data_IF_435614190909
#
_entry.id   IF_435614190909
#
_cell.length_a   1.000
_cell.length_b   1.000
_cell.length_c   1.000
_cell.angle_alpha   90.00
_cell.angle_beta   90.00
_cell.angle_gamma   90.00
#
_symmetry.space_group_name_H-M   'P 1'
#
loop_
_entity.id
_entity.type
_entity.pdbx_description
1 polymer ?
#
# COMPACT_ATOMS: atom_id res chain seq x y z
N UNK A 1 -33.60 12.00 -17.63
CA UNK A 1 -32.74 11.20 -18.64
C UNK A 1 -32.79 9.85 -18.56
N UNK A 2 -32.97 9.18 -19.89
CA UNK A 2 -32.79 7.81 -19.84
C UNK A 2 -31.19 7.31 -18.71
N UNK A 3 -31.05 6.31 -18.28
CA UNK A 3 -30.07 5.81 -17.38
C UNK A 3 -29.50 5.32 -18.83
N UNK A 4 -28.05 5.32 -19.10
CA UNK A 4 -26.92 5.40 -19.60
C UNK A 4 -27.01 3.85 -19.59
N UNK A 5 -27.00 2.96 -20.86
CA UNK A 5 -27.26 1.39 -20.57
C UNK A 5 -25.85 0.75 -19.79
N UNK A 6 -26.30 -0.15 -19.27
CA UNK A 6 -24.90 -1.11 -18.72
C UNK A 6 -23.95 -1.29 -19.14
N UNK A 7 -22.73 -1.56 -19.45
CA UNK A 7 -21.88 -2.11 -20.22
C UNK A 7 -21.94 -3.54 -20.34
N UNK A 8 -22.58 -4.20 -21.23
CA UNK A 8 -23.04 -5.87 -21.86
C UNK A 8 -21.72 -6.36 -21.61
N UNK A 9 -20.65 -6.09 -21.46
CA UNK A 9 -19.42 -6.83 -20.98
C UNK A 9 -18.40 -6.15 -19.94
N UNK A 10 -18.48 -6.63 -18.55
CA UNK A 10 -17.16 -6.35 -18.11
C UNK A 10 -16.89 -6.83 -17.31
N UNK A 11 -15.23 -6.88 -16.44
CA UNK A 11 -15.13 -8.30 -15.47
C UNK A 11 -15.78 -7.76 -14.41
N UNK A 12 -15.55 -8.53 -13.20
CA UNK A 12 -16.25 -7.99 -12.05
C UNK A 12 -14.86 -7.43 -10.97
N UNK A 13 -14.72 -6.39 -10.36
CA UNK A 13 -13.54 -6.38 -9.52
C UNK A 13 -12.87 -7.43 -8.61
N UNK A 14 -11.84 -7.34 -8.74
CA UNK A 14 -11.33 -8.47 -7.39
C UNK A 14 -11.26 -7.80 -6.62
N UNK A 15 -11.47 -8.56 -4.87
CA UNK A 15 -11.29 -7.84 -3.87
C UNK A 15 -9.96 -6.98 -3.56
N UNK A 16 -9.50 -5.66 -2.94
CA UNK A 16 -8.48 -4.95 -3.49
C UNK A 16 -7.69 -5.03 -4.93
N UNK A 17 -8.57 -4.69 -5.65
CA UNK A 17 -8.41 -4.22 -6.66
C UNK A 17 -7.62 -2.69 -7.12
N UNK A 18 -6.98 -2.30 -7.71
CA UNK A 18 -6.90 -0.97 -8.46
C UNK A 18 -7.86 -0.57 -9.25
N UNK A 19 -8.60 0.56 -9.21
CA UNK A 19 -9.59 1.12 -9.74
C UNK A 19 -8.58 0.95 -11.04
N UNK A 20 -7.80 1.64 -11.54
CA UNK A 20 -6.42 2.01 -12.81
C UNK A 20 -6.64 0.37 -13.08
N UNK A 21 -6.66 -1.12 -12.50
CA UNK A 21 -6.43 -2.40 -12.89
C UNK A 21 -7.78 -2.80 -13.45
N UNK A 22 -8.81 -2.41 -12.47
CA UNK A 22 -9.96 -2.63 -13.76
C UNK A 22 -10.60 -2.12 -14.26
N UNK A 23 -10.30 -0.70 -14.44
CA UNK A 23 -10.32 -0.26 -16.16
C UNK A 23 -9.48 -0.54 -16.78
N UNK A 24 -8.96 -0.74 -16.78
CA UNK A 24 -7.51 -1.66 -17.82
C UNK A 24 -8.31 -2.86 -18.20
N UNK A 25 -8.68 -3.62 -17.46
CA UNK A 25 -9.45 -4.99 -17.67
C UNK A 25 -10.92 -4.61 -18.40
N UNK A 26 -11.84 -4.17 -18.05
CA UNK A 26 -12.86 -3.82 -18.54
C UNK A 26 -12.34 -2.90 -19.98
N UNK A 27 -11.26 -1.81 -20.21
CA UNK A 27 -10.69 -1.53 -21.79
C UNK A 27 -10.79 -2.35 -22.46
N UNK A 28 -9.99 -3.29 -22.18
CA UNK A 28 -9.50 -4.53 -22.75
C UNK A 28 -10.59 -5.70 -23.63
N UNK A 29 -11.87 -5.53 -22.84
CA UNK A 29 -12.89 -6.00 -23.20
C UNK A 29 -13.61 -5.70 -24.41
N UNK A 30 -13.55 -4.08 -25.25
CA UNK A 30 -13.52 -3.41 -25.91
C UNK A 30 -12.56 -3.14 -26.91
N UNK A 31 -11.53 -3.58 -26.94
CA UNK A 31 -9.77 -3.28 -27.46
C UNK A 31 -10.04 -1.89 -27.21
N UNK A 32 -10.09 -1.08 -26.45
CA UNK A 32 -9.46 0.08 -26.22
C UNK A 32 -8.71 0.48 -25.09
N UNK A 33 -7.53 1.43 -24.85
CA UNK A 33 -7.04 2.19 -24.04
C UNK A 33 -8.37 2.74 -22.59
N UNK A 34 -7.69 2.63 -21.52
CA UNK A 34 -8.10 3.63 -20.23
C UNK A 34 -8.78 4.99 -20.82
N UNK A 35 -7.65 5.35 -21.72
CA UNK A 35 -8.21 6.88 -21.83
C UNK A 35 -9.23 7.06 -23.21
N UNK A 36 -9.53 6.47 -24.10
CA UNK A 36 -10.48 5.93 -24.49
C UNK A 36 -11.72 5.95 -24.16
N UNK A 37 -11.53 4.96 -23.17
CA UNK A 37 -12.72 4.81 -22.33
C UNK A 37 -13.19 5.63 -21.28
N UNK A 38 -12.30 6.85 -21.20
CA UNK A 38 -12.56 7.36 -20.06
C UNK A 38 -13.46 8.84 -20.76
N UNK A 39 -12.60 8.99 -22.21
CA UNK A 39 -12.78 10.19 -23.03
C UNK A 39 -13.86 10.17 -23.50
N UNK A 40 -14.39 9.07 -24.33
CA UNK A 40 -15.45 8.54 -25.41
C UNK A 40 -16.78 8.13 -24.53
N UNK A 41 -16.68 7.09 -23.31
CA UNK A 41 -17.63 6.56 -22.85
C UNK A 41 -17.46 7.43 -21.62
N UNK A 42 -17.64 7.54 -20.81
CA UNK A 42 -17.77 8.79 -19.33
C UNK A 42 -17.66 9.35 -19.43
N UNK A 43 -17.11 10.50 -20.53
CA UNK A 43 -17.03 11.89 -20.65
C UNK A 43 -15.92 12.72 -19.69
N UNK A 44 -14.83 12.11 -19.15
CA UNK A 44 -13.90 12.00 -18.70
C UNK A 44 -12.76 12.62 -19.33
N UNK A 45 -12.02 13.95 -19.22
CA UNK A 45 -10.81 13.79 -19.73
C UNK A 45 -9.97 13.15 -19.51
N UNK A 46 -8.41 13.29 -19.07
CA UNK A 46 -7.13 12.70 -18.89
C UNK A 46 -7.66 12.74 -17.47
N UNK A 47 -7.59 11.95 -16.33
CA UNK A 47 -7.63 11.56 -14.80
C UNK A 47 -6.02 11.37 -15.30
N UNK A 48 -5.38 12.18 -14.00
CA UNK A 48 -3.71 12.14 -13.76
C UNK A 48 -3.36 10.71 -13.09
N UNK A 49 -4.47 10.50 -11.87
CA UNK A 49 -4.44 9.21 -10.96
C UNK A 49 -5.24 9.11 -10.49
N UNK A 50 -6.28 7.55 -11.57
CA UNK A 50 -7.28 7.06 -10.94
C UNK A 50 -7.46 6.43 -9.63
N UNK A 51 -6.24 6.18 -9.03
CA UNK A 51 -5.83 5.10 -7.72
C UNK A 51 -5.58 6.21 -6.07
N UNK A 52 -5.49 7.31 -6.67
CA UNK A 52 -5.29 8.54 -5.29
C UNK A 52 -6.32 9.39 -4.80
N UNK A 53 -7.35 9.53 -5.80
CA UNK A 53 -7.94 10.65 -5.69
C UNK A 53 -9.69 10.30 -6.89
N UNK A 54 -9.65 9.26 -7.52
CA UNK A 54 -10.50 9.47 -8.83
C UNK A 54 -12.00 10.38 -8.41
N UNK A 55 -12.48 11.14 -8.89
CA UNK A 55 -13.36 12.25 -9.18
C UNK A 55 -14.64 11.62 -8.62
N UNK A 56 -15.54 12.22 -7.90
CA UNK A 56 -16.57 11.13 -7.83
C UNK A 56 -17.42 11.39 -8.61
N UNK A 57 -17.38 12.27 -9.41
CA UNK A 57 -18.56 12.48 -10.84
C UNK A 57 -17.95 10.90 -11.74
N UNK A 58 -17.24 10.75 -11.48
CA UNK A 58 -16.64 9.14 -12.54
C UNK A 58 -16.89 8.18 -11.68
N UNK A 59 -16.65 8.06 -10.33
CA UNK A 59 -17.48 7.35 -9.46
C UNK A 59 -18.48 6.92 -9.62
N UNK A 60 -19.32 7.46 -9.77
CA UNK A 60 -21.27 7.75 -9.97
C UNK A 60 -21.28 7.46 -11.37
N UNK A 61 -20.78 7.55 -12.66
CA UNK A 61 -21.14 7.18 -13.73
C UNK A 61 -20.41 5.09 -13.87
N UNK A 62 -19.18 5.38 -13.67
CA UNK A 62 -18.64 4.09 -13.33
C UNK A 62 -19.94 3.30 -12.46
N UNK A 63 -20.31 3.36 -11.76
CA UNK A 63 -21.47 2.73 -10.68
C UNK A 63 -22.68 2.41 -11.45
N UNK A 64 -23.17 3.51 -12.44
CA UNK A 64 -24.27 3.50 -13.22
C UNK A 64 -23.64 2.41 -14.22
N UNK A 65 -22.54 2.26 -15.30
CA UNK A 65 -22.28 1.41 -16.41
C UNK A 65 -22.06 0.14 -15.69
N UNK A 66 -21.30 0.32 -14.79
CA UNK A 66 -21.24 -1.50 -14.28
C UNK A 66 -21.84 -2.04 -13.08
N UNK A 67 -23.01 -1.44 -12.61
CA UNK A 67 -23.92 -1.46 -11.06
C UNK A 67 -23.28 -2.01 -10.16
N UNK A 68 -21.91 -1.34 -10.18
CA UNK A 68 -21.25 -1.53 -9.18
C UNK A 68 -21.31 -0.33 -8.00
N UNK A 69 -21.65 -0.69 -6.37
CA UNK A 69 -21.68 0.26 -5.41
C UNK A 69 -20.68 1.04 -5.39
N UNK A 70 -21.05 2.21 -5.37
CA UNK A 70 -20.10 3.60 -5.58
C UNK A 70 -18.95 3.25 -4.35
N UNK A 71 -19.60 2.86 -2.83
CA UNK A 71 -18.44 2.83 -2.04
C UNK A 71 -17.75 1.74 -2.04
N UNK A 72 -17.78 0.44 -3.21
CA UNK A 72 -16.81 -0.70 -3.76
C UNK A 72 -15.80 0.48 -4.58
N UNK A 73 -16.09 1.00 -5.95
CA UNK A 73 -15.58 1.35 -6.52
C UNK A 73 -14.54 2.89 -5.59
N UNK A 74 -15.37 3.30 -4.51
CA UNK A 74 -14.04 4.37 -4.19
C UNK A 74 -13.46 3.34 -3.54
N UNK A 75 -13.37 2.61 -2.72
CA UNK A 75 -12.22 1.58 -1.99
C UNK A 75 -11.09 0.98 -3.02
N UNK A 76 -11.45 1.25 -4.39
CA UNK A 76 -10.43 0.66 -5.20
C UNK A 76 -9.40 1.82 -5.61
N UNK A 77 -9.24 2.75 -4.64
CA UNK A 77 -8.57 3.84 -4.72
C UNK A 77 -8.05 4.33 -2.97
N UNK A 78 -7.00 4.89 -2.63
CA UNK A 78 -6.65 5.56 -1.66
C UNK A 78 -7.55 6.39 -1.21
N UNK A 79 -8.13 7.05 -1.87
CA UNK A 79 -9.31 7.99 -1.20
C UNK A 79 -10.80 7.72 -0.40
N UNK A 80 -10.26 6.21 -0.92
CA UNK A 80 -11.36 4.68 -0.13
C UNK A 80 -10.88 4.13 0.90
N UNK A 81 -9.72 4.58 1.50
CA UNK A 81 -8.76 3.92 2.55
C UNK A 81 -8.93 5.23 3.89
N UNK A 82 -9.18 6.48 3.58
CA UNK A 82 -9.40 7.73 4.21
C UNK A 82 -10.82 7.66 5.17
N UNK A 83 -10.56 7.37 6.20
CA UNK A 83 -9.45 7.95 7.54
C UNK A 83 -8.80 6.85 8.39
N UNK A 84 -9.13 5.40 7.31
CA UNK A 84 -8.66 4.67 8.67
C UNK A 84 -7.13 4.14 8.07
N UNK A 85 -6.45 4.03 7.22
CA UNK A 85 -5.13 4.03 6.90
C UNK A 85 -4.75 5.46 6.06
N UNK A 86 -5.43 6.27 5.69
CA UNK A 86 -4.55 7.62 5.82
C UNK A 86 -5.63 8.38 6.53
N UNK A 87 -5.02 9.40 7.38
CA UNK A 87 -5.42 10.64 7.92
C UNK A 87 -6.61 10.98 7.03
N UNK A 88 -5.80 11.88 5.77
CA UNK A 88 -5.62 12.70 4.90
C UNK A 88 -5.44 12.45 4.00
N UNK A 89 -5.79 12.69 2.65
CA UNK A 89 -5.08 13.04 1.19
C UNK A 89 -4.36 14.39 1.21
N UNK A 90 -4.70 15.39 2.17
CA UNK A 90 -4.63 16.48 2.05
C UNK A 90 -2.57 16.42 2.83
N UNK A 91 -1.52 17.30 2.17
CA UNK A 91 -0.16 17.30 2.58
C UNK A 91 -0.10 18.30 3.04
N UNK A 92 -0.76 19.54 3.32
CA UNK A 92 -0.95 20.29 3.93
C UNK A 92 -0.95 20.75 5.64
N UNK A 93 -1.90 19.61 5.95
CA UNK A 93 -1.97 19.28 7.43
C UNK A 93 -0.76 19.21 8.13
N UNK A 94 -0.85 20.53 9.38
CA UNK A 94 -0.47 20.85 10.42
C UNK A 94 0.27 19.20 11.10
N UNK A 95 1.15 19.11 11.58
CA UNK A 95 1.66 17.86 12.59
C UNK A 95 1.05 16.36 12.55
N UNK A 96 0.84 16.22 10.97
CA UNK A 96 0.18 15.01 10.62
C UNK A 96 1.05 13.57 10.91
N UNK A 97 2.08 14.25 10.41
CA UNK A 97 2.97 13.03 11.05
C UNK A 97 3.36 13.02 12.65
N UNK A 98 3.23 13.76 13.14
CA UNK A 98 3.50 13.34 14.86
C UNK A 98 2.05 12.95 15.04
N UNK A 99 0.66 13.69 14.46
CA UNK A 99 -0.36 12.55 14.84
C UNK A 99 -0.33 11.36 14.30
N UNK A 100 -0.25 10.96 13.75
CA UNK A 100 -0.44 9.69 12.77
C UNK A 100 0.71 8.18 13.22
N UNK A 101 2.30 9.00 13.38
CA UNK A 101 3.38 7.84 14.26
C UNK A 101 4.23 8.37 15.29
N UNK A 102 3.84 9.22 16.18
CA UNK A 102 4.31 9.55 17.03
C UNK A 102 3.14 9.52 18.46
N UNK A 103 2.27 9.36 18.02
CA UNK A 103 1.21 8.83 19.53
C UNK A 103 1.01 7.29 20.48
N UNK A 104 1.80 6.49 19.31
CA UNK A 104 1.34 5.40 19.96
C UNK A 104 3.37 5.04 20.36
N UNK A 105 3.15 3.73 20.95
CA UNK A 105 4.58 3.20 21.14
C UNK A 105 4.64 1.60 21.35
N UNK A 106 5.85 1.10 20.48
CA UNK A 106 6.23 -0.34 20.84
C UNK A 106 6.66 -1.22 21.10
N UNK A 107 8.25 -0.98 20.63
CA UNK A 107 9.52 -0.53 21.12
C UNK A 107 10.03 0.23 21.94
N UNK A 108 9.97 1.42 21.66
CA UNK A 108 10.51 2.55 22.20
C UNK A 108 9.76 3.15 23.60
N UNK A 109 9.82 3.88 24.43
CA UNK A 109 8.66 4.62 25.60
C UNK A 109 8.67 5.69 24.47
N UNK A 110 7.34 6.80 24.74
CA UNK A 110 7.22 7.52 24.09
C UNK A 110 7.94 9.10 24.00
N UNK A 111 8.38 9.33 25.62
CA UNK A 111 9.23 10.26 26.27
C UNK A 111 10.60 10.04 25.93
N UNK A 112 11.22 9.40 24.88
CA UNK A 112 12.55 8.94 24.18
C UNK A 112 12.78 9.57 22.57
N UNK A 113 11.38 9.67 22.09
CA UNK A 113 11.46 10.15 21.03
C UNK A 113 11.35 11.40 20.37
N UNK A 114 12.08 12.09 19.72
CA UNK A 114 11.84 13.60 19.12
C UNK A 114 10.77 13.83 18.15
N UNK A 115 9.82 14.04 18.21
CA UNK A 115 9.16 14.89 17.66
C UNK A 115 10.11 15.81 16.08
N UNK A 116 9.03 15.65 15.11
CA UNK A 116 9.76 16.59 13.65
C UNK A 116 8.78 16.47 13.34
N UNK A 117 8.88 17.88 12.67
CA UNK A 117 7.69 18.79 11.76
C UNK A 117 7.91 18.63 10.22
N UNK A 118 7.18 18.20 9.51
CA UNK A 118 7.78 17.95 7.97
C UNK A 118 6.66 18.81 7.21
N UNK A 119 6.83 19.94 6.26
CA UNK A 119 5.93 19.83 5.35
C UNK A 119 5.41 19.19 3.94
N UNK A 120 4.35 19.08 4.14
CA UNK A 120 3.93 18.50 2.71
C UNK A 120 4.30 16.87 2.85
N UNK A 121 3.68 16.70 3.87
CA UNK A 121 3.72 15.11 4.25
C UNK A 121 2.32 14.27 4.07
N UNK A 122 1.85 12.75 3.60
CA UNK A 122 1.11 11.95 3.27
C UNK A 122 1.27 10.98 3.61
N UNK A 123 0.29 10.13 4.81
CA UNK A 123 0.82 9.32 5.16
C UNK A 123 0.61 7.83 4.44
N UNK A 124 1.99 6.85 4.26
CA UNK A 124 1.84 5.75 3.74
C UNK A 124 2.46 6.12 2.38
N UNK A 125 1.67 7.29 1.28
CA UNK A 125 2.20 7.54 0.23
C UNK A 125 3.48 8.15 -0.23
N UNK A 126 3.94 6.62 -1.41
CA UNK A 126 5.47 7.01 -1.39
C UNK A 126 5.66 8.15 -2.15
N UNK A 127 6.54 8.88 -2.22
CA UNK A 127 7.33 9.68 -3.10
C UNK A 127 7.44 9.37 -4.64
N UNK A 128 7.64 8.05 -4.72
CA UNK A 128 7.57 7.55 -6.06
C UNK A 128 7.08 6.40 -6.45
N UNK A 129 6.62 6.34 -7.63
CA UNK A 129 5.20 5.52 -7.60
C UNK A 129 6.14 3.70 -7.39
N UNK A 130 5.48 2.60 -7.25
CA UNK A 130 5.82 1.58 -6.26
C UNK A 130 5.26 0.45 -7.59
N UNK A 131 5.61 -0.26 -8.31
CA UNK A 131 5.43 -1.41 -9.14
C UNK A 131 5.75 -2.33 -9.29
N UNK A 132 5.05 -3.01 -8.64
CA UNK A 132 5.45 -3.97 -7.90
C UNK A 132 3.94 -5.42 -8.09
N UNK A 133 4.29 -6.47 -7.83
CA UNK A 133 3.23 -7.50 -7.97
C UNK A 133 3.67 -9.40 -7.89
N UNK A 134 2.45 -10.07 -7.23
CA UNK A 134 3.43 -11.30 -6.94
C UNK A 134 2.99 -11.67 -8.63
N UNK A 135 4.36 -12.68 -8.84
CA UNK A 135 4.48 -13.68 -10.50
C UNK A 135 3.14 -14.88 -10.09
N UNK A 136 2.30 -15.32 -9.24
CA UNK A 136 1.80 -15.91 -9.13
C UNK A 136 0.48 -15.59 -9.73
N UNK A 137 0.40 -14.35 -9.53
CA UNK A 137 -1.02 -13.84 -9.44
C UNK A 137 -1.12 -13.56 -11.29
N UNK A 138 -0.37 -12.48 -11.57
CA UNK A 138 0.08 -11.89 -12.93
C UNK A 138 -0.31 -13.15 -13.93
N UNK A 139 0.97 -14.21 -13.49
CA UNK A 139 1.31 -14.95 -14.57
C UNK A 139 -0.04 -16.55 -14.70
N UNK A 140 -1.20 -15.99 -14.26
CA UNK A 140 -2.48 -16.65 -14.59
C UNK A 140 -3.01 -15.62 -15.33
N UNK A 141 -3.50 -16.06 -16.69
CA UNK A 141 -4.18 -15.19 -17.41
C UNK A 141 -5.92 -14.58 -17.56
N UNK A 142 -6.08 -15.58 -16.29
CA UNK A 142 -7.85 -15.67 -15.69
C UNK A 142 -7.30 -14.49 -14.29
N UNK A 143 -5.74 -14.05 -14.22
CA UNK A 143 -5.65 -13.52 -12.65
C UNK A 143 -5.04 -12.19 -12.76
N UNK A 144 -5.29 -11.63 -13.97
CA UNK A 144 -3.97 -10.11 -13.92
C UNK A 144 -4.61 -9.10 -13.47
N UNK A 145 -5.10 -8.77 -11.86
CA UNK A 145 -5.54 -8.27 -11.64
C UNK A 145 -4.48 -7.65 -10.51
N UNK A 146 -4.07 -5.98 -11.11
CA UNK A 146 -2.99 -5.19 -9.55
C UNK A 146 -3.94 -5.50 -8.38
N UNK A 147 -2.98 -5.46 -7.00
CA UNK A 147 -3.60 -4.67 -6.02
C UNK A 147 -3.33 -3.82 -5.96
N UNK A 148 -4.19 -3.09 -4.81
CA UNK A 148 -3.73 -1.30 -5.17
C UNK A 148 -2.93 -1.11 -3.57
N UNK A 149 -3.50 -2.67 -2.60
CA UNK A 149 -2.04 -2.59 -1.51
C UNK A 149 -0.76 -2.72 -2.12
N UNK A 150 -0.82 -3.27 -3.55
CA UNK A 150 1.18 -3.61 -4.20
C UNK A 150 1.35 -2.01 -4.23
N UNK A 151 0.94 -0.76 -4.47
CA UNK A 151 1.51 0.50 -4.68
C UNK A 151 1.72 1.19 -3.45
N UNK A 152 0.96 0.60 -2.21
CA UNK A 152 1.55 1.14 -1.10
C UNK A 152 3.02 0.40 -0.40
N UNK A 153 3.99 0.81 0.44
CA UNK A 153 5.08 -0.14 0.85
C UNK A 153 4.33 -0.18 2.18
N UNK A 154 3.48 -1.06 2.34
CA UNK A 154 2.64 -1.82 3.89
C UNK A 154 3.15 -3.29 3.90
N UNK A 155 3.10 -3.62 2.54
CA UNK A 155 3.88 -5.29 2.13
C UNK A 155 4.85 -5.60 1.56
N UNK A 156 5.86 -7.05 1.79
CA UNK A 156 6.38 -7.55 1.18
C UNK A 156 6.75 -8.69 -0.03
N UNK A 157 5.17 -9.26 0.42
CA UNK A 157 4.90 -10.64 -0.17
C UNK A 157 3.33 -10.89 -0.35
N UNK A 158 2.83 -11.23 -1.18
CA UNK A 158 1.73 -12.18 -1.38
C UNK A 158 0.32 -12.21 -0.55
N UNK A 159 -0.15 -11.90 -0.14
CA UNK A 159 -0.77 -12.27 1.02
C UNK A 159 -1.78 -13.92 0.87
N UNK A 160 -1.89 -13.94 -0.66
CA UNK A 160 -2.38 -15.52 -1.02
C UNK A 160 -1.31 -16.50 -1.32
N UNK A 161 -0.15 -15.88 -1.80
CA UNK A 161 0.46 -16.99 -2.38
C UNK A 161 2.26 -17.31 -1.46
N UNK A 162 2.19 -16.01 -0.53
CA UNK A 162 3.36 -15.76 0.74
C UNK A 162 4.45 -15.77 -0.60
N UNK A 163 4.39 -15.37 -1.54
CA UNK A 163 5.55 -14.83 -2.18
C UNK A 163 6.20 -13.37 -2.05
N UNK A 164 7.38 -13.23 -2.75
CA UNK A 164 7.61 -11.71 -3.00
C UNK A 164 7.10 -11.09 -3.87
N UNK A 165 6.56 -9.99 -3.47
CA UNK A 165 6.12 -8.98 -4.58
C UNK A 165 7.41 -8.45 -5.51
N UNK A 166 7.34 -8.79 -6.90
CA UNK A 166 8.92 -8.58 -7.70
C UNK A 166 8.12 -7.51 -8.55
N UNK A 167 9.35 -6.13 -8.90
CA UNK A 167 9.17 -5.47 -9.37
C UNK A 167 8.95 -5.76 -11.49
N UNK A 168 8.01 -4.84 -11.56
CA UNK A 168 6.97 -4.82 -12.90
C UNK A 168 7.52 -3.75 -14.03
N UNK A 169 7.46 -3.67 -14.98
CA UNK A 169 7.25 -2.56 -15.47
C UNK A 169 5.77 -2.73 -16.81
N UNK A 170 5.11 -1.44 -16.65
CA UNK A 170 3.86 -1.06 -17.17
C UNK A 170 3.37 0.54 -17.07
N UNK A 171 2.26 -0.03 -17.71
CA UNK A 171 1.45 1.96 -17.04
C UNK A 171 0.51 1.43 -15.72
N UNK A 172 -0.18 2.66 -15.19
CA UNK A 172 -0.70 2.18 -14.21
C UNK A 172 -2.03 1.40 -14.12
N UNK A 173 -1.57 0.59 -13.61
CA UNK A 173 -3.05 -0.64 -13.06
C UNK A 173 -2.49 -1.58 -14.41
N UNK A 174 -1.94 -1.72 -15.39
CA UNK A 174 -1.43 -2.93 -16.29
C UNK A 174 0.05 -2.80 -16.10
N UNK A 175 0.02 -4.75 -16.01
CA UNK A 175 1.49 -5.24 -16.07
C UNK A 175 1.87 -5.68 -17.28
N UNK A 176 2.62 -5.25 -18.48
CA UNK A 176 3.46 -5.08 -19.27
C UNK A 176 4.20 -6.23 -19.62
N UNK A 177 5.20 -6.11 -18.63
CA UNK A 177 6.17 -6.82 -18.17
C UNK A 177 7.17 -7.55 -17.08
N UNK A 178 7.74 -8.00 -16.29
CA UNK A 178 8.93 -8.12 -15.07
C UNK A 178 10.22 -7.55 -15.73
N UNK A 179 10.96 -6.82 -14.72
CA UNK A 179 11.60 -5.86 -14.84
C UNK A 179 13.20 -6.80 -14.81
N UNK A 180 13.01 -7.70 -13.82
CA UNK A 180 13.70 -9.21 -13.67
C UNK A 180 13.65 -10.36 -14.61
N UNK A 181 14.10 -10.74 -15.50
CA UNK A 181 14.03 -12.19 -16.23
C UNK A 181 13.56 -13.53 -15.48
N UNK A 182 14.38 -13.24 -14.35
CA UNK A 182 14.10 -14.63 -13.05
C UNK A 182 12.86 -14.47 -12.36
N UNK A 183 11.56 -14.68 -12.57
CA UNK A 183 10.35 -14.50 -12.53
C UNK A 183 9.72 -15.73 -11.27
N UNK A 184 10.86 -16.67 -11.26
CA UNK A 184 10.60 -17.83 -10.26
C UNK A 184 9.60 -17.22 -8.60
N UNK A 185 9.25 -17.81 -8.65
CA UNK A 185 8.12 -17.21 -6.93
C UNK A 185 9.24 -17.07 -5.69
N UNK A 186 9.64 -16.07 -5.29
CA UNK A 186 10.80 -16.11 -4.06
C UNK A 186 9.85 -16.81 -2.92
N UNK A 187 9.80 -17.45 -1.89
CA UNK A 187 8.91 -17.35 -0.57
C UNK A 187 9.69 -16.63 -0.02
N UNK A 188 8.67 -15.50 1.04
CA UNK A 188 8.83 -14.57 1.53
C UNK A 188 9.12 -15.51 3.11
N UNK A 189 10.01 -15.03 4.07
CA UNK A 189 10.58 -15.42 5.49
C UNK A 189 9.09 -15.71 5.98
N UNK A 190 8.75 -16.33 7.03
CA UNK A 190 7.77 -16.45 8.40
C UNK A 190 7.68 -15.40 8.56
N UNK A 191 8.46 -14.32 8.94
CA UNK A 191 8.31 -13.03 9.59
C UNK A 191 7.53 -12.21 8.68
N UNK A 192 8.05 -12.15 7.42
CA UNK A 192 7.34 -11.20 6.20
C UNK A 192 5.59 -12.30 6.23
N UNK A 193 5.60 -12.85 6.12
CA UNK A 193 4.39 -13.75 5.83
C UNK A 193 3.33 -13.51 6.68
N UNK A 194 3.53 -13.51 7.76
CA UNK A 194 2.85 -13.12 9.27
C UNK A 194 2.36 -11.50 8.95
N UNK A 195 3.37 -10.83 8.84
CA UNK A 195 3.34 -9.26 8.57
C UNK A 195 2.10 -9.09 7.53
N UNK A 196 2.72 -9.54 6.60
CA UNK A 196 1.96 -9.29 5.43
C UNK A 196 0.80 -9.57 5.37
N UNK A 197 0.20 -10.74 5.96
CA UNK A 197 -1.25 -11.61 6.03
C UNK A 197 -1.96 -10.57 6.91
N UNK A 198 -1.35 -10.51 8.53
CA UNK A 198 -2.41 -9.32 9.00
C UNK A 198 -2.61 -8.12 8.35
N UNK A 199 -1.50 -7.29 7.38
CA UNK A 199 -1.59 -6.19 6.86
C UNK A 199 -2.86 -6.38 5.86
N UNK A 200 -3.07 -7.07 4.93
CA UNK A 200 -3.67 -7.67 4.08
C UNK A 200 -5.68 -7.76 5.14
N UNK A 201 -5.33 -8.72 6.21
CA UNK A 201 -6.29 -8.96 6.92
C UNK A 201 -7.33 -7.33 7.27
N UNK A 202 -6.15 -6.48 7.33
CA UNK A 202 -6.55 -5.11 8.04
C UNK A 202 -7.24 -4.45 7.00
N UNK A 203 -7.00 -4.46 5.70
CA UNK A 203 -7.83 -3.54 3.98
C UNK A 203 -8.72 -4.61 3.75
N UNK A 204 -8.73 -5.67 3.96
CA UNK A 204 -9.79 -6.64 3.66
C UNK A 204 -11.09 -6.59 4.80
N UNK A 205 -10.88 -6.90 6.06
CA UNK A 205 -11.41 -6.81 6.97
C UNK A 205 -11.76 -6.22 8.27
N UNK A 206 -11.22 -4.43 8.11
CA UNK A 206 -11.58 -3.92 8.46
C UNK A 206 -10.63 -3.88 10.01
N UNK A 207 -10.00 -5.31 10.26
CA UNK A 207 -9.69 -5.28 11.74
C UNK A 207 -8.23 -6.83 11.12
N UNK A 208 -7.34 -6.75 12.62
CA UNK A 208 -6.77 -7.32 12.56
C UNK A 208 -6.37 -8.69 13.75
N UNK A 209 -6.28 -9.89 13.45
CA UNK A 209 -6.00 -10.74 15.22
C UNK A 209 -4.66 -11.01 15.38
N UNK A 210 -4.40 -10.63 16.66
CA UNK A 210 -3.36 -10.79 17.17
C UNK A 210 -3.74 -11.56 18.17
N UNK A 211 -2.87 -12.19 18.86
CA UNK A 211 -2.88 -13.62 19.91
C UNK A 211 -3.37 -13.36 21.06
N UNK A 212 -3.37 -11.94 21.28
CA UNK A 212 -4.06 -11.34 22.62
C UNK A 212 -5.76 -10.94 22.27
N UNK A 213 -5.66 -10.22 21.22
CA UNK A 213 -7.04 -9.01 21.16
C UNK A 213 -7.60 -9.04 19.46
N UNK A 214 -8.30 -9.11 19.05
CA UNK A 214 -8.74 -8.15 17.93
C UNK A 214 -8.25 -6.51 18.12
N UNK A 215 -7.65 -5.90 16.49
CA UNK A 215 -7.66 -4.64 16.77
C UNK A 215 -7.95 -4.06 15.35
N UNK A 216 -8.71 -2.89 15.70
CA UNK A 216 -8.89 -2.19 14.13
C UNK A 216 -7.91 -1.88 13.38
N UNK A 217 -7.80 -1.62 12.42
CA UNK A 217 -7.20 -1.59 11.20
C UNK A 217 -6.22 -0.17 10.99
N UNK A 218 -7.73 0.41 11.49
CA UNK A 218 -6.61 2.22 11.28
C UNK A 218 -5.62 2.04 12.60
N UNK A 219 -5.83 1.30 13.87
CA UNK A 219 -4.76 1.11 14.61
C UNK A 219 -3.75 0.47 14.81
N UNK A 220 -4.14 -0.64 13.33
CA UNK A 220 -2.39 -1.74 12.96
C UNK A 220 -2.14 -0.62 11.99
N UNK A 221 -2.43 0.00 11.32
CA UNK A 221 -1.29 0.85 10.45
C UNK A 221 -0.36 1.95 11.24
N UNK A 222 -1.22 2.33 12.31
CA UNK A 222 -0.21 3.33 12.81
C UNK A 222 0.72 3.00 14.04
N UNK A 223 0.13 1.38 14.60
CA UNK A 223 1.29 0.78 15.17
C UNK A 223 2.67 0.61 14.03
N UNK A 224 2.18 -0.25 12.98
CA UNK A 224 3.05 -0.48 11.96
C UNK A 224 3.76 1.20 11.36
N UNK A 225 3.47 1.87 11.25
CA UNK A 225 4.13 3.26 11.18
C UNK A 225 4.74 4.13 12.52
N UNK A 226 4.60 3.51 13.39
CA UNK A 226 5.13 4.00 14.85
C UNK A 226 6.22 2.76 15.03
N UNK A 227 6.32 1.77 14.66
CA UNK A 227 7.45 0.57 14.44
C UNK A 227 8.35 0.87 13.71
N UNK A 228 8.02 1.29 12.38
CA UNK A 228 9.03 1.93 11.23
C UNK A 228 9.84 3.03 11.90
N UNK A 229 9.45 3.83 12.27
CA UNK A 229 9.89 4.91 12.37
C UNK A 229 10.53 4.74 14.25
N UNK A 230 10.12 4.01 14.94
CA UNK A 230 11.01 3.44 15.94
C UNK A 230 12.79 2.72 15.71
N UNK A 231 12.39 2.01 14.59
CA UNK A 231 13.18 1.23 14.18
C UNK A 231 14.52 2.32 13.10
N UNK A 232 14.02 3.02 12.76
CA UNK A 232 14.87 4.54 12.30
C UNK A 232 15.13 5.48 13.32
N UNK A 233 15.32 5.18 14.58
CA UNK A 233 15.94 5.64 16.04
C UNK A 233 17.21 5.44 15.90
N UNK A 234 18.62 6.36 16.01
CA UNK A 234 19.37 6.41 16.25
C UNK A 234 19.94 5.06 17.55
N UNK A 235 20.73 4.71 18.01
CA UNK A 235 20.90 3.55 18.95
C UNK A 235 21.39 4.48 20.31
N UNK A 236 21.93 5.52 19.98
CA UNK A 236 22.61 6.53 20.82
C UNK A 236 21.16 6.97 21.94
N UNK A 237 20.32 7.12 21.35
CA UNK A 237 19.18 7.70 22.16
C UNK A 237 17.90 6.72 21.87
N UNK A 238 18.64 5.83 22.07
CA UNK A 238 17.30 4.30 22.41
C UNK A 238 17.90 4.22 23.65
N UNK A 239 18.81 4.33 24.59
CA UNK A 239 19.31 4.29 25.95
C UNK A 239 18.86 2.55 25.96
N UNK A 240 18.49 2.15 27.39
CA UNK A 240 18.19 0.85 27.44
C UNK A 240 17.13 -0.44 26.33
N UNK A 241 16.84 0.35 25.50
CA UNK A 241 15.96 -0.11 24.60
C UNK A 241 16.91 -0.69 23.65
N UNK A 242 18.33 -0.32 23.25
CA UNK A 242 18.98 -0.24 22.56
C UNK A 242 19.44 -1.76 22.46
N UNK A 243 19.50 -2.55 23.15
CA UNK A 243 19.55 -3.98 22.47
C UNK A 243 18.66 -4.51 21.79
N UNK A 244 16.72 -4.43 22.09
CA UNK A 244 15.94 -4.95 21.16
C UNK A 244 16.33 -4.10 19.97
N UNK A 245 16.36 -3.20 19.76
CA UNK A 245 17.15 -2.99 17.98
C UNK A 245 17.86 -3.12 17.51
N UNK A 246 19.20 -3.51 18.30
CA UNK A 246 20.11 -4.21 17.55
C UNK A 246 19.60 -5.84 17.23
N UNK A 247 18.77 -6.39 18.24
CA UNK A 247 18.39 -7.38 17.88
C UNK A 247 17.79 -8.21 16.63
N UNK A 248 17.10 -6.95 16.42
CA UNK A 248 16.03 -6.55 15.39
C UNK A 248 16.65 -6.70 13.87
N UNK A 249 17.49 -5.67 13.88
CA UNK A 249 18.23 -5.44 12.62
C UNK A 249 19.33 -6.50 12.38
N UNK A 250 19.91 -7.31 13.18
CA UNK A 250 20.85 -8.32 13.32
C UNK A 250 20.22 -9.70 13.01
N UNK A 251 18.36 -9.71 13.30
CA UNK A 251 17.94 -10.61 12.95
C UNK A 251 17.61 -10.92 11.53
N UNK A 252 17.56 -9.66 10.79
CA UNK A 252 17.14 -9.72 9.54
C UNK A 252 18.56 -9.57 8.46
N UNK A 253 19.06 -9.34 9.15
CA UNK A 253 21.05 -9.34 8.54
C UNK A 253 21.56 -7.68 7.70
N UNK A 254 20.41 -6.77 8.19
CA UNK A 254 20.31 -5.74 7.54
C UNK A 254 21.48 -4.85 8.45
N UNK A 255 21.78 -3.61 7.90
CA UNK A 255 22.88 -2.35 8.85
C UNK A 255 22.03 -1.96 9.55
N UNK A 256 22.13 -1.76 10.71
CA UNK A 256 21.08 -0.47 11.32
C UNK A 256 20.39 0.43 11.06
N UNK A 257 19.08 1.03 11.06
CA UNK A 257 18.57 1.53 10.30
C UNK A 257 18.79 1.57 8.89
N UNK A 258 18.60 0.11 8.69
CA UNK A 258 19.21 -0.04 7.12
C UNK A 258 20.42 0.68 6.42
N UNK A 259 21.43 0.88 7.20
CA UNK A 259 22.39 1.81 6.45
C UNK A 259 22.08 3.45 6.59
N UNK A 260 20.95 4.03 7.18
CA UNK A 260 21.35 5.32 7.18
C UNK A 260 21.40 5.65 7.80
N UNK A 261 22.38 7.45 7.76
CA UNK A 261 23.23 8.30 8.30
C UNK A 261 22.34 9.12 9.27
N UNK A 262 21.33 10.45 7.64
CA UNK A 262 19.97 11.27 8.67
C UNK A 262 19.04 10.33 8.48
N UNK A 263 17.88 10.48 9.09
CA UNK A 263 16.63 10.40 9.62
C UNK A 263 15.70 10.83 8.23
N UNK A 264 14.96 10.33 7.36
CA UNK A 264 13.88 10.53 6.55
C UNK A 264 12.58 10.11 6.81
N UNK A 265 10.99 10.67 6.33
CA UNK A 265 9.83 9.82 6.62
C UNK A 265 10.37 8.43 6.06
N UNK A 266 9.76 7.30 6.30
CA UNK A 266 9.11 6.17 5.55
C UNK A 266 9.20 6.73 4.39
N UNK A 267 8.16 7.17 4.32
CA UNK A 267 7.46 7.76 2.22
C UNK A 267 8.36 8.15 1.36
N UNK A 268 9.75 8.38 1.92
CA UNK A 268 10.69 9.26 0.97
C UNK A 268 11.69 8.47 1.26
N UNK A 269 12.07 7.38 1.39
CA UNK A 269 12.81 6.64 1.70
C UNK A 269 13.09 6.07 0.41
N UNK A 270 14.47 5.20 -0.01
CA UNK A 270 14.74 4.89 -1.22
C UNK A 270 14.05 3.65 -1.33
N UNK A 271 13.78 3.07 -2.18
CA UNK A 271 13.38 1.62 -2.46
C UNK A 271 13.73 0.42 -1.72
N UNK A 272 15.47 0.39 -1.70
CA UNK A 272 15.87 -0.88 -1.05
C UNK A 272 15.67 -0.25 0.28
N UNK A 273 16.43 0.54 0.73
CA UNK A 273 15.99 1.32 2.45
C UNK A 273 14.63 0.68 3.28
N UNK A 274 13.87 1.57 1.56
CA UNK A 274 12.16 1.36 2.42
C UNK A 274 11.40 -0.70 2.54
N UNK A 275 12.15 -1.33 1.89
CA UNK A 275 12.35 -2.76 1.84
C UNK A 275 13.27 -3.50 3.02
N UNK A 276 14.30 -2.93 3.23
CA UNK A 276 15.16 -3.37 4.44
C UNK A 276 14.07 -2.91 6.13
N UNK A 277 13.79 -2.04 5.40
CA UNK A 277 12.86 -1.34 6.80
C UNK A 277 11.69 -2.24 7.27
N UNK A 278 11.30 -2.42 6.14
CA UNK A 278 9.71 -3.98 6.40
C UNK A 278 10.09 -5.00 6.71
N UNK A 279 11.44 -5.68 6.56
CA UNK A 279 11.96 -6.54 6.81
C UNK A 279 12.05 -6.69 8.43
N UNK A 280 12.24 -5.43 8.49
CA UNK A 280 13.02 -5.03 10.20
C UNK A 280 11.69 -5.14 10.88
N UNK A 281 11.05 -4.79 10.77
CA UNK A 281 9.36 -4.38 10.81
C UNK A 281 8.40 -5.79 10.96
N UNK A 282 9.30 -6.78 10.28
CA UNK A 282 8.25 -8.04 10.03
C UNK A 282 9.20 -8.72 11.41
N UNK A 283 10.81 -8.70 11.42
CA UNK A 283 11.35 -8.91 12.64
C UNK A 283 10.88 -8.99 13.76
N UNK A 284 10.82 -7.94 13.78
CA UNK A 284 10.26 -7.10 15.37
C UNK A 284 8.92 -7.65 15.50
N UNK A 285 7.37 -8.11 14.98
CA UNK A 285 6.49 -8.28 15.26
C UNK A 285 6.68 -10.08 14.86
N UNK A 286 7.38 -10.82 14.82
CA UNK A 286 7.25 -12.65 14.67
C UNK A 286 7.99 -12.68 16.09
#
# INVERSE_FOLDING_TARGET
>A
MKPAPHWPLHPAPREGEALSSWLNRVALCYHMEVSELLEHDLGHGQVDDLDTAPPLALLAMLSQRSGIEPDRLRCMSFAGWVPWLLDSLDDQIPDALETYAFQLSVLLPKLRRRTRSITSWRTWLPSQPIHRACPLCLNDPANQAVLLAWKLPLMLSCPLHGCWLESYWGVPGRFLGWENADTAPRTASDAIAVMDRRTWQALTTGHVELPRRRIHAGLWFRLLRTLLDELNTPLSTCGTCAGYLRQVWEGCGHPLRAGQSLWRPYETLNPAVRLQMLEAAATAIS
#
